data_IF_801862951818
#
_entry.id   IF_801862951818
#
_cell.length_a   1.000
_cell.length_b   1.000
_cell.length_c   1.000
_cell.angle_alpha   90.00
_cell.angle_beta   90.00
_cell.angle_gamma   90.00
#
_symmetry.space_group_name_H-M   'P 1'
#
loop_
_entity.id
_entity.type
_entity.pdbx_description
1 polymer ?
#
# COMPACT_ATOMS: atom_id res chain seq x y z
N UNK A 1 -23.58 -7.37 19.51
CA UNK A 1 -23.73 -7.50 21.00
C UNK A 1 -22.61 -8.92 21.20
N UNK A 2 -21.52 -9.06 21.72
CA UNK A 2 -20.52 -9.52 22.54
C UNK A 2 -21.12 -10.07 23.34
N UNK A 3 -21.52 -11.15 23.94
CA UNK A 3 -21.59 -11.73 24.70
C UNK A 3 -20.55 -12.29 25.50
N UNK A 4 -19.85 -11.34 26.70
CA UNK A 4 -18.99 -11.49 27.34
C UNK A 4 -19.82 -12.68 28.80
N UNK A 5 -19.13 -13.97 27.88
CA UNK A 5 -19.32 -15.13 28.92
C UNK A 5 -17.96 -14.99 30.47
N UNK A 6 -18.44 -14.88 31.37
CA UNK A 6 -17.29 -14.78 32.64
C UNK A 6 -16.40 -15.88 32.09
N UNK A 7 -15.13 -15.09 32.36
CA UNK A 7 -13.65 -16.24 32.09
C UNK A 7 -14.12 -17.08 33.21
N UNK A 8 -13.99 -18.50 32.36
CA UNK A 8 -14.17 -19.55 33.51
C UNK A 8 -12.68 -19.62 33.67
N UNK A 9 -11.77 -20.36 35.05
CA UNK A 9 -10.90 -20.77 35.21
C UNK A 9 -10.75 -22.13 35.20
N UNK A 10 -10.02 -22.88 34.35
CA UNK A 10 -10.06 -24.45 34.18
C UNK A 10 -8.89 -24.88 34.98
N UNK A 11 -8.24 -25.95 35.30
CA UNK A 11 -6.98 -26.41 35.40
C UNK A 11 -6.71 -26.95 34.01
N UNK A 12 -5.29 -26.73 34.24
CA UNK A 12 -4.40 -27.20 32.61
C UNK A 12 -4.59 -28.41 32.01
N UNK A 13 -5.14 -29.48 33.12
CA UNK A 13 -5.49 -30.78 32.85
C UNK A 13 -6.80 -30.95 32.42
N UNK A 14 -7.67 -30.42 32.66
CA UNK A 14 -9.24 -30.15 33.03
C UNK A 14 -9.76 -29.31 31.67
N UNK A 15 -9.03 -28.79 31.06
CA UNK A 15 -9.60 -27.80 29.75
C UNK A 15 -10.44 -28.71 28.66
N UNK A 16 -11.83 -27.51 28.51
CA UNK A 16 -12.89 -28.21 27.84
C UNK A 16 -12.29 -28.35 26.40
N UNK A 17 -13.59 -29.12 25.30
CA UNK A 17 -13.19 -28.88 24.11
C UNK A 17 -13.74 -27.64 23.89
N UNK A 18 -13.15 -26.77 22.81
CA UNK A 18 -13.34 -25.38 22.52
C UNK A 18 -14.38 -25.92 20.89
N UNK A 19 -15.62 -25.04 20.64
CA UNK A 19 -16.02 -25.21 19.47
C UNK A 19 -15.37 -24.68 18.48
N UNK A 20 -14.92 -25.11 17.50
CA UNK A 20 -14.00 -24.97 16.07
C UNK A 20 -14.47 -24.15 15.41
N UNK A 21 -15.74 -23.69 15.62
CA UNK A 21 -16.31 -22.37 14.60
C UNK A 21 -16.86 -21.10 15.21
N UNK A 22 -15.91 -21.17 16.73
CA UNK A 22 -16.31 -19.87 17.33
C UNK A 22 -14.90 -19.23 17.95
N UNK A 23 -14.57 -17.96 17.85
CA UNK A 23 -13.23 -17.48 18.53
C UNK A 23 -13.30 -17.50 20.13
N UNK A 24 -12.29 -17.73 20.21
CA UNK A 24 -11.97 -17.95 21.71
C UNK A 24 -10.81 -17.04 21.75
N UNK A 25 -10.85 -16.63 22.89
CA UNK A 25 -9.83 -16.30 23.66
C UNK A 25 -9.59 -16.82 24.82
N UNK A 26 -8.28 -16.91 24.96
CA UNK A 26 -7.40 -18.11 25.84
C UNK A 26 -6.30 -17.78 26.49
N UNK A 27 -6.72 -17.15 27.91
CA UNK A 27 -5.17 -16.90 28.90
C UNK A 27 -4.68 -17.42 29.78
N UNK A 28 -3.23 -17.53 29.85
CA UNK A 28 -3.05 -18.65 31.13
C UNK A 28 -2.54 -17.55 32.56
N UNK A 29 -3.43 -18.07 33.06
CA UNK A 29 -3.12 -17.64 34.64
C UNK A 29 -1.55 -17.96 35.10
N UNK A 30 -0.97 -17.48 35.24
CA UNK A 30 1.00 -17.73 35.94
C UNK A 30 0.51 -17.44 37.55
N UNK A 31 0.36 -16.36 37.79
CA UNK A 31 0.13 -16.02 39.13
C UNK A 31 -1.17 -15.44 39.86
N UNK A 32 -1.22 -15.55 41.06
CA UNK A 32 -2.14 -14.89 42.22
C UNK A 32 -1.64 -13.78 43.00
N UNK A 33 -1.41 -12.45 42.87
CA UNK A 33 -0.60 -11.90 43.85
C UNK A 33 -1.54 -11.03 44.85
N UNK A 34 -1.13 -11.00 45.49
CA UNK A 34 -1.74 -10.09 46.76
C UNK A 34 -1.15 -9.10 47.18
N UNK A 35 -1.07 -7.72 46.81
CA UNK A 35 -0.35 -6.67 46.83
C UNK A 35 0.02 -6.03 48.59
N UNK A 36 1.45 -6.08 48.80
CA UNK A 36 1.65 -6.46 50.67
C UNK A 36 3.03 -5.24 49.95
N UNK A 37 3.88 -4.97 51.49
CA UNK A 37 5.13 -4.76 50.97
C UNK A 37 6.07 -6.13 50.38
N UNK A 38 7.04 -5.83 50.51
CA UNK A 38 8.42 -6.71 49.84
C UNK A 38 7.69 -7.90 48.67
N UNK A 39 6.76 -7.98 47.98
CA UNK A 39 5.68 -8.37 46.81
C UNK A 39 6.77 -8.43 45.64
N UNK A 40 7.58 -7.23 45.18
CA UNK A 40 8.58 -6.83 44.04
C UNK A 40 9.26 -7.72 43.39
N UNK A 41 10.19 -8.80 44.40
CA UNK A 41 10.47 -9.64 43.66
C UNK A 41 9.40 -10.66 42.87
N UNK A 42 9.11 -11.30 43.82
CA UNK A 42 7.67 -12.13 43.39
C UNK A 42 6.85 -11.68 42.15
N UNK A 43 6.51 -10.51 42.28
CA UNK A 43 5.59 -9.88 40.79
C UNK A 43 6.48 -10.23 39.87
N UNK A 44 7.70 -9.62 40.19
CA UNK A 44 8.85 -9.24 38.83
C UNK A 44 9.23 -10.74 38.26
N UNK A 45 8.77 -11.82 38.96
CA UNK A 45 9.44 -13.26 38.57
C UNK A 45 8.34 -13.80 37.55
N UNK A 46 6.95 -13.53 38.51
CA UNK A 46 5.46 -13.91 37.60
C UNK A 46 5.20 -13.17 36.27
N UNK A 47 5.75 -11.64 35.69
CA UNK A 47 5.50 -10.89 34.64
C UNK A 47 6.59 -11.95 33.83
N UNK A 48 8.00 -11.78 34.03
CA UNK A 48 8.82 -11.94 33.41
C UNK A 48 8.32 -13.65 32.87
N UNK A 49 7.82 -14.62 34.19
CA UNK A 49 7.16 -15.95 33.20
C UNK A 49 5.53 -15.87 32.31
N UNK A 50 5.34 -14.72 32.75
CA UNK A 50 4.14 -14.67 31.55
C UNK A 50 4.63 -13.78 30.61
N UNK A 51 5.39 -13.00 30.58
CA UNK A 51 5.84 -12.51 28.96
C UNK A 51 6.64 -13.48 28.10
N UNK A 52 7.21 -14.62 29.19
CA UNK A 52 7.67 -15.86 28.24
C UNK A 52 6.63 -16.75 27.77
N UNK A 53 5.93 -17.14 28.54
CA UNK A 53 4.90 -17.90 28.05
C UNK A 53 4.13 -17.17 26.65
N UNK A 54 3.47 -15.75 26.81
CA UNK A 54 2.83 -15.44 25.59
C UNK A 54 3.43 -14.76 24.95
N UNK A 55 4.89 -14.89 24.54
CA UNK A 55 5.73 -14.40 23.78
C UNK A 55 5.76 -13.02 23.62
N UNK A 56 5.87 -12.12 24.63
CA UNK A 56 6.03 -10.78 25.35
C UNK A 56 4.95 -10.16 25.55
N UNK A 57 3.79 -10.83 25.68
CA UNK A 57 2.36 -10.03 26.32
C UNK A 57 2.08 -10.60 28.03
N UNK A 58 1.28 -9.99 28.81
CA UNK A 58 0.95 -10.16 30.01
C UNK A 58 -0.28 -8.81 30.07
N UNK A 59 -1.39 -9.83 30.63
CA UNK A 59 -2.31 -9.00 31.41
C UNK A 59 -2.43 -9.03 32.85
N UNK A 60 -2.96 -8.07 33.68
CA UNK A 60 -3.10 -7.87 34.89
C UNK A 60 -4.55 -8.21 34.89
N UNK A 61 -5.17 -8.96 35.86
CA UNK A 61 -6.48 -8.86 35.95
C UNK A 61 -6.49 -8.01 37.57
N UNK A 62 -6.72 -6.78 37.89
CA UNK A 62 -6.97 -6.06 39.17
C UNK A 62 -8.41 -6.36 40.08
N UNK A 63 -9.16 -7.81 39.44
CA UNK A 63 -10.13 -8.19 40.13
C UNK A 63 -11.33 -7.03 40.21
N UNK A 64 -11.54 -5.86 39.44
CA UNK A 64 -12.37 -4.85 39.82
C UNK A 64 -12.98 -4.93 38.23
N UNK A 65 -12.58 -5.81 37.58
CA UNK A 65 -13.25 -5.69 36.05
C UNK A 65 -12.60 -5.12 35.13
N UNK A 66 -11.56 -4.05 36.01
CA UNK A 66 -10.58 -3.69 34.88
C UNK A 66 -9.15 -4.64 34.96
N UNK A 67 -8.68 -4.82 33.77
CA UNK A 67 -7.86 -5.50 33.03
C UNK A 67 -6.79 -4.37 32.25
N UNK A 68 -5.63 -4.75 32.76
CA UNK A 68 -4.28 -3.77 31.86
C UNK A 68 -3.47 -4.72 31.16
N UNK A 69 -3.05 -4.46 30.05
CA UNK A 69 -2.13 -4.60 29.29
C UNK A 69 -1.07 -4.31 28.47
N UNK A 70 0.16 -5.44 29.20
CA UNK A 70 0.87 -4.69 28.96
C UNK A 70 2.10 -5.47 27.94
N UNK A 71 2.74 -5.18 27.28
CA UNK A 71 3.71 -5.59 26.26
C UNK A 71 5.24 -5.31 26.13
N UNK A 72 6.29 -6.52 26.04
CA UNK A 72 7.53 -6.56 25.86
C UNK A 72 7.81 -5.10 24.29
N UNK A 73 6.73 -6.07 23.49
CA UNK A 73 6.39 -5.04 22.10
C UNK A 73 6.06 -3.76 21.83
N UNK A 74 5.66 -3.32 21.23
CA UNK A 74 5.36 -1.73 20.93
C UNK A 74 3.43 -1.79 20.89
N UNK A 75 3.01 -1.55 21.89
CA UNK A 75 1.77 -2.28 21.78
C UNK A 75 0.89 -0.90 22.75
N UNK A 76 -0.46 -0.56 21.68
CA UNK A 76 -0.97 0.39 22.74
C UNK A 76 -1.88 -0.13 23.80
N UNK A 77 -1.69 0.14 24.95
CA UNK A 77 -3.15 -0.70 25.85
C UNK A 77 -4.31 -0.56 25.31
N UNK A 78 -4.16 0.82 24.74
CA UNK A 78 -6.32 1.34 24.57
C UNK A 78 -7.08 0.85 23.66
N UNK A 79 -6.03 0.47 22.29
CA UNK A 79 -6.76 0.28 20.90
C UNK A 79 -5.93 -1.10 20.49
N UNK A 80 -4.89 -1.91 20.84
CA UNK A 80 -4.46 -2.89 20.58
C UNK A 80 -3.58 -2.50 19.65
N UNK A 81 -3.41 -1.26 18.92
CA UNK A 81 -2.17 -1.48 18.13
C UNK A 81 -0.84 -2.12 18.06
N UNK A 82 -0.90 -2.72 17.41
CA UNK A 82 0.44 -3.32 17.87
C UNK A 82 2.21 -3.05 16.68
N UNK A 83 3.28 -2.59 17.10
CA UNK A 83 4.36 -2.27 15.91
C UNK A 83 4.83 -3.79 16.11
N UNK A 84 5.37 -4.47 15.30
CA UNK A 84 6.42 -6.04 15.21
C UNK A 84 7.89 -4.86 15.44
N UNK A 85 8.88 -5.99 15.68
CA UNK A 85 9.96 -5.65 15.85
C UNK A 85 10.20 -4.94 15.22
N UNK A 86 11.34 -3.39 15.61
CA UNK A 86 11.85 -3.06 14.30
C UNK A 86 12.76 -3.45 13.90
N UNK A 87 12.10 -4.12 12.38
CA UNK A 87 13.84 -4.59 11.37
C UNK A 87 13.85 -3.44 10.22
N UNK A 88 14.77 -3.17 9.50
CA UNK A 88 14.38 -3.22 8.09
C UNK A 88 13.24 -3.30 7.01
N UNK A 89 13.02 -4.32 7.07
CA UNK A 89 12.15 -4.84 5.92
C UNK A 89 10.77 -4.55 6.55
N UNK A 90 9.99 -3.73 7.76
CA UNK A 90 8.99 -3.48 8.55
C UNK A 90 9.54 -1.98 7.57
N UNK A 91 10.03 -1.18 6.96
CA UNK A 91 10.18 0.15 6.40
C UNK A 91 10.52 -0.03 4.55
N UNK A 92 10.48 -1.57 4.33
CA UNK A 92 10.39 -1.50 2.95
C UNK A 92 9.14 -2.35 2.18
N UNK A 93 8.60 -1.07 1.20
CA UNK A 93 7.15 -0.98 0.21
C UNK A 93 7.34 -2.00 -0.40
N UNK A 94 8.74 -3.05 -0.91
CA UNK A 94 8.83 -3.96 -1.73
C UNK A 94 8.58 -5.68 -0.96
N UNK A 95 8.73 -5.16 0.37
CA UNK A 95 8.73 -6.66 1.43
C UNK A 95 7.04 -6.55 1.44
N UNK A 96 6.49 -7.94 1.55
CA UNK A 96 4.65 -7.83 2.14
C UNK A 96 4.68 -7.29 3.45
N UNK A 97 5.88 -7.71 4.16
CA UNK A 97 5.85 -7.29 5.82
C UNK A 97 5.87 -5.85 5.90
N UNK A 98 6.11 -4.85 5.09
CA UNK A 98 6.17 -3.58 5.44
C UNK A 98 5.09 -2.67 4.40
N UNK A 99 4.95 -3.48 3.49
CA UNK A 99 4.30 -2.46 2.38
C UNK A 99 2.27 -2.47 2.60
N UNK A 100 1.98 -1.58 2.66
CA UNK A 100 0.60 -1.11 2.06
C UNK A 100 -0.29 -2.25 1.48
N UNK A 101 -0.82 -3.42 2.43
CA UNK A 101 -1.71 -4.45 1.63
C UNK A 101 -2.91 -3.61 1.04
N UNK A 102 -3.52 -2.98 0.67
CA UNK A 102 -4.27 -2.52 -0.09
C UNK A 102 -3.63 -1.67 -1.59
N UNK A 103 -2.60 -1.79 -1.82
CA UNK A 103 -2.00 -1.52 -2.82
C UNK A 103 -0.44 -1.83 -3.23
N UNK A 104 -0.67 -2.96 -2.41
CA UNK A 104 0.94 -3.56 -2.52
C UNK A 104 2.12 -2.97 -2.93
N UNK A 105 2.48 -2.07 -2.11
CA UNK A 105 3.69 -1.21 -2.33
C UNK A 105 3.54 -0.24 -3.21
N UNK A 106 2.61 -0.31 -3.80
CA UNK A 106 2.96 0.48 -5.39
C UNK A 106 2.29 1.79 -4.74
N UNK A 107 1.50 2.62 -3.70
CA UNK A 107 1.40 3.96 -3.47
C UNK A 107 -0.03 5.09 -4.18
N UNK A 108 -0.46 3.53 -5.48
CA UNK A 108 -1.16 4.32 -6.21
C UNK A 108 -2.02 2.90 -6.67
N UNK A 109 -3.47 3.41 -7.19
CA UNK A 109 -4.22 2.35 -7.31
C UNK A 109 -5.13 2.40 -8.93
N UNK A 110 -4.90 1.54 -9.42
CA UNK A 110 -5.71 1.52 -10.54
C UNK A 110 -7.13 1.83 -11.05
N UNK A 111 -7.93 2.76 -10.98
CA UNK A 111 -9.36 2.97 -11.34
C UNK A 111 -9.73 2.53 -12.80
N UNK A 112 -10.94 2.21 -12.99
CA UNK A 112 -11.32 2.55 -14.14
C UNK A 112 -12.11 4.18 -14.13
N UNK A 113 -11.53 4.47 -15.35
CA UNK A 113 -12.33 6.14 -15.49
C UNK A 113 -13.26 6.22 -16.55
N UNK A 114 -14.55 6.43 -15.78
CA UNK A 114 -15.82 6.73 -16.73
C UNK A 114 -15.53 7.10 -17.75
N UNK A 115 -14.67 8.55 -17.99
CA UNK A 115 -14.70 9.44 -18.72
C UNK A 115 -13.98 8.81 -20.19
N UNK A 116 -13.04 7.81 -19.56
CA UNK A 116 -12.56 7.24 -20.57
C UNK A 116 -13.03 6.09 -20.88
N UNK A 117 -14.26 6.06 -20.44
CA UNK A 117 -14.81 4.70 -20.94
C UNK A 117 -16.34 4.98 -21.87
N UNK A 118 -16.42 6.24 -21.63
CA UNK A 118 -17.80 7.01 -22.80
C UNK A 118 -17.00 8.57 -22.92
N UNK A 119 -15.91 8.63 -23.56
CA UNK A 119 -15.15 9.93 -24.00
C UNK A 119 -15.94 10.90 -24.85
N UNK A 120 -17.26 9.79 -25.14
CA UNK A 120 -18.22 11.10 -26.03
C UNK A 120 -19.65 10.74 -25.56
N UNK A 121 -20.08 11.27 -24.94
CA UNK A 121 -21.16 11.12 -24.32
C UNK A 121 -22.45 11.51 -25.11
N UNK A 122 -22.45 12.19 -26.17
CA UNK A 122 -23.75 12.65 -27.04
C UNK A 122 -23.70 11.59 -28.21
N UNK A 123 -23.02 10.57 -28.05
CA UNK A 123 -23.17 9.02 -29.08
C UNK A 123 -24.10 8.63 -28.49
N UNK A 124 -24.82 7.50 -29.32
CA UNK A 124 -25.45 6.58 -28.76
C UNK A 124 -24.90 5.19 -28.22
N UNK A 125 -25.19 4.02 -27.73
CA UNK A 125 -24.80 3.23 -26.88
C UNK A 125 -24.43 2.10 -28.92
N UNK A 126 -25.34 2.31 -30.01
CA UNK A 126 -25.38 2.06 -31.18
C UNK A 126 -23.94 2.16 -31.83
N UNK A 127 -24.01 3.65 -31.85
CA UNK A 127 -22.50 4.35 -32.33
C UNK A 127 -21.52 4.41 -31.74
N UNK A 128 -21.32 3.49 -30.80
CA UNK A 128 -19.88 3.00 -29.96
C UNK A 128 -19.53 3.97 -28.96
N UNK A 129 -20.16 4.72 -27.73
CA UNK A 129 -20.23 5.45 -27.07
C UNK A 129 -19.27 4.92 -26.07
N UNK A 130 -19.48 3.74 -25.99
CA UNK A 130 -18.31 2.72 -24.88
C UNK A 130 -17.33 2.40 -25.82
N UNK A 131 -16.41 3.20 -25.80
CA UNK A 131 -15.02 3.07 -26.13
C UNK A 131 -14.40 1.55 -26.15
N UNK A 132 -14.37 0.71 -24.84
CA UNK A 132 -13.68 0.10 -24.66
C UNK A 132 -14.72 -1.55 -25.69
N UNK A 133 -16.03 -1.62 -26.12
CA UNK A 133 -16.90 -2.72 -26.77
C UNK A 133 -16.84 -2.09 -27.72
N UNK A 134 -16.36 -0.64 -28.27
CA UNK A 134 -16.29 -0.98 -30.09
C UNK A 134 -15.67 -1.54 -30.58
N UNK A 135 -16.59 -2.59 -31.64
CA UNK A 135 -15.90 -3.37 -32.23
C UNK A 135 -14.93 -3.23 -33.53
N UNK A 136 -13.77 -3.54 -33.02
CA UNK A 136 -12.38 -3.40 -33.89
C UNK A 136 -12.28 -4.95 -34.11
N UNK A 137 -12.63 -6.11 -33.66
CA UNK A 137 -12.13 -7.28 -33.45
C UNK A 137 -13.03 -8.71 -33.01
N UNK A 138 -14.14 -8.14 -32.53
CA UNK A 138 -15.11 -9.31 -31.95
C UNK A 138 -16.50 -8.41 -31.65
N UNK A 139 -17.74 -9.07 -32.47
CA UNK A 139 -18.77 -8.65 -32.25
C UNK A 139 -19.54 -9.02 -31.01
N UNK A 140 -18.57 -10.46 -29.50
CA UNK A 140 -19.16 -10.53 -28.57
C UNK A 140 -19.50 -9.65 -27.69
N UNK A 141 -18.94 -8.40 -27.52
CA UNK A 141 -19.38 -7.38 -26.49
C UNK A 141 -20.46 -6.26 -26.73
N UNK A 142 -20.34 -6.64 -27.90
CA UNK A 142 -21.68 -5.40 -28.86
C UNK A 142 -22.90 -6.78 -29.03
N UNK A 143 -23.08 -7.64 -28.90
CA UNK A 143 -23.66 -8.70 -29.48
C UNK A 143 -24.87 -8.65 -27.52
N UNK A 144 -23.45 -9.04 -26.52
CA UNK A 144 -23.78 -8.92 -25.24
C UNK A 144 -24.90 -8.01 -24.84
N UNK A 145 -24.35 -6.37 -25.06
CA UNK A 145 -24.46 -4.97 -24.80
C UNK A 145 -26.48 -5.09 -25.56
N UNK A 146 -26.49 -5.35 -26.94
CA UNK A 146 -27.64 -5.01 -26.95
C UNK A 146 -28.52 -6.00 -26.63
N UNK A 147 -28.52 -7.50 -26.52
CA UNK A 147 -29.16 -8.35 -25.66
C UNK A 147 -29.47 -8.14 -23.93
N UNK A 148 -28.32 -7.85 -23.45
CA UNK A 148 -28.97 -6.84 -22.01
C UNK A 148 -29.80 -5.97 -22.04
N UNK A 149 -29.89 -5.21 -22.95
CA UNK A 149 -30.22 -3.70 -22.61
C UNK A 149 -31.46 -3.88 -23.16
N UNK A 150 -31.78 -4.45 -23.94
CA UNK A 150 -33.23 -5.30 -24.47
C UNK A 150 -34.11 -6.02 -23.79
N UNK A 151 -33.53 -7.09 -22.80
CA UNK A 151 -33.69 -7.16 -21.48
C UNK A 151 -34.13 -6.64 -20.21
N UNK A 152 -33.21 -5.49 -20.39
CA UNK A 152 -33.51 -4.65 -18.96
C UNK A 152 -34.16 -3.15 -20.11
N UNK A 153 -35.00 -2.92 -20.91
CA UNK A 153 -35.42 -2.06 -21.18
C UNK A 153 -34.87 -0.33 -21.25
N UNK A 154 -33.46 -0.92 -21.84
CA UNK A 154 -32.91 0.35 -21.91
C UNK A 154 -32.24 1.31 -23.58
N UNK A 155 -33.10 1.91 -23.65
CA UNK A 155 -32.83 2.62 -24.95
C UNK A 155 -31.98 3.07 -25.72
N UNK A 156 -31.08 2.02 -26.78
CA UNK A 156 -30.06 2.02 -27.35
C UNK A 156 -29.98 3.28 -28.43
N UNK A 157 -30.85 3.85 -28.45
CA UNK A 157 -30.99 5.16 -29.95
C UNK A 157 -30.53 5.77 -29.24
N UNK A 158 -31.04 6.37 -27.45
CA UNK A 158 -30.73 7.37 -27.11
C UNK A 158 -29.21 7.77 -26.76
N UNK A 159 -28.84 9.18 -27.06
CA UNK A 159 -27.60 9.72 -26.52
C UNK A 159 -27.25 9.34 -24.85
N UNK A 160 -26.18 8.53 -24.41
CA UNK A 160 -25.81 8.21 -22.99
C UNK A 160 -25.78 9.63 -22.10
N UNK A 161 -25.35 10.79 -22.51
CA UNK A 161 -25.86 11.54 -21.67
C UNK A 161 -27.47 11.90 -21.08
N UNK A 162 -28.57 11.34 -21.87
CA UNK A 162 -29.71 11.50 -21.84
C UNK A 162 -30.04 10.08 -21.68
N UNK A 163 -29.36 9.43 -20.88
CA UNK A 163 -30.09 8.14 -20.07
C UNK A 163 -29.93 8.71 -18.97
N UNK A 164 -31.36 7.39 -18.13
CA UNK A 164 -31.70 7.91 -16.59
C UNK A 164 -30.24 7.02 -16.20
N UNK A 165 -29.67 8.07 -15.16
CA UNK A 165 -29.05 7.70 -13.74
C UNK A 165 -29.08 5.95 -13.48
N UNK A 166 -30.32 5.48 -13.46
CA UNK A 166 -30.59 4.20 -13.55
C UNK A 166 -30.06 3.22 -14.81
N UNK A 167 -30.18 3.77 -16.12
CA UNK A 167 -29.74 2.72 -17.12
C UNK A 167 -28.27 3.40 -17.32
N UNK A 168 -27.82 4.28 -16.96
CA UNK A 168 -25.71 4.57 -16.79
C UNK A 168 -25.38 3.85 -15.80
N UNK A 169 -26.08 3.58 -14.67
CA UNK A 169 -25.64 2.58 -13.82
C UNK A 169 -25.21 1.07 -14.06
N UNK A 170 -26.59 0.77 -14.84
CA UNK A 170 -26.49 -0.39 -15.61
C UNK A 170 -25.74 -0.44 -16.31
N UNK A 171 -25.48 0.36 -17.07
CA UNK A 171 -24.08 -0.14 -18.30
C UNK A 171 -22.99 -0.25 -17.34
N UNK A 172 -22.87 0.93 -16.96
CA UNK A 172 -21.05 0.82 -16.34
C UNK A 172 -21.16 -0.09 -15.08
N UNK A 173 -21.70 -0.53 -13.89
CA UNK A 173 -21.41 -1.40 -13.03
C UNK A 173 -22.24 -2.59 -12.74
N UNK A 174 -23.23 -2.92 -14.19
CA UNK A 174 -23.97 -4.27 -14.11
C UNK A 174 -25.40 -3.95 -13.56
N UNK A 175 -25.84 -5.76 -13.49
CA UNK A 175 -27.38 -5.33 -13.23
C UNK A 175 -27.25 -6.13 -11.89
N UNK A 176 -26.93 -6.29 -10.82
CA UNK A 176 -26.71 -6.40 -9.75
C UNK A 176 -27.24 -7.54 -9.31
N UNK A 177 -26.72 -8.85 -10.16
CA UNK A 177 -26.91 -10.03 -10.22
C UNK A 177 -28.37 -10.30 -10.67
N UNK A 178 -29.22 -9.59 -11.25
CA UNK A 178 -30.16 -9.75 -12.18
C UNK A 178 -29.84 -10.53 -13.61
N UNK A 179 -30.54 -11.33 -14.17
CA UNK A 179 -29.73 -12.00 -15.13
C UNK A 179 -30.41 -12.25 -16.57
N UNK A 180 -29.98 -12.30 -17.40
CA UNK A 180 -30.95 -11.91 -18.66
C UNK A 180 -30.41 -13.46 -19.72
N UNK A 181 -31.30 -12.96 -20.61
CA UNK A 181 -30.79 -14.96 -21.48
C UNK A 181 -29.40 -14.10 -22.52
N UNK A 182 -28.40 -14.88 -22.35
CA UNK A 182 -27.41 -14.29 -23.21
C UNK A 182 -27.31 -15.59 -24.76
N UNK A 183 -27.74 -15.53 -25.65
CA UNK A 183 -26.77 -16.35 -27.07
C UNK A 183 -26.19 -15.51 -27.61
N UNK A 184 -24.85 -16.38 -28.11
CA UNK A 184 -23.91 -16.09 -28.90
C UNK A 184 -23.65 -16.88 -29.62
N UNK A 185 -23.17 -16.78 -30.92
CA UNK A 185 -22.83 -18.22 -31.71
C UNK A 185 -21.43 -17.37 -32.31
N UNK A 186 -20.30 -17.94 -32.57
CA UNK A 186 -19.13 -17.51 -32.87
C UNK A 186 -18.78 -17.99 -34.21
N UNK A 187 -17.97 -17.94 -34.97
CA UNK A 187 -17.84 -17.88 -36.48
C UNK A 187 -16.81 -19.28 -36.25
N UNK A 188 -17.14 -19.91 -35.55
CA UNK A 188 -16.46 -21.38 -35.74
C UNK A 188 -17.08 -22.28 -35.47
N UNK A 189 -19.16 -21.47 -35.05
CA UNK A 189 -20.04 -22.36 -34.63
C UNK A 189 -20.14 -22.91 -33.36
N UNK A 190 -19.04 -22.03 -32.55
CA UNK A 190 -19.79 -22.00 -30.95
C UNK A 190 -20.79 -21.64 -30.46
N UNK A 191 -21.70 -22.40 -29.70
CA UNK A 191 -22.87 -21.56 -29.27
C UNK A 191 -22.81 -21.06 -27.80
N UNK A 192 -23.12 -20.07 -27.46
CA UNK A 192 -23.02 -19.80 -26.00
C UNK A 192 -24.61 -19.78 -25.45
N UNK A 193 -25.73 -20.59 -25.15
CA UNK A 193 -26.84 -19.78 -24.38
C UNK A 193 -27.46 -20.21 -22.77
N UNK A 194 -26.97 -19.06 -22.43
CA UNK A 194 -26.57 -19.07 -20.80
C UNK A 194 -27.84 -18.05 -20.17
N UNK A 195 -28.48 -17.89 -19.32
CA UNK A 195 -28.88 -17.01 -17.93
C UNK A 195 -27.41 -16.69 -17.43
N UNK A 196 -27.21 -15.27 -17.20
CA UNK A 196 -25.97 -14.72 -16.62
C UNK A 196 -26.33 -13.50 -16.33
N UNK A 197 -26.07 -12.68 -15.33
CA UNK A 197 -25.89 -11.21 -14.67
C UNK A 197 -24.85 -10.72 -15.70
N UNK A 198 -25.59 -9.34 -16.02
CA UNK A 198 -25.14 -8.48 -17.00
C UNK A 198 -23.53 -7.70 -15.86
N UNK A 199 -22.68 -8.22 -16.24
CA UNK A 199 -21.11 -7.18 -15.54
C UNK A 199 -20.97 -5.70 -15.48
N UNK A 200 -21.11 -5.66 -16.56
CA UNK A 200 -20.98 -4.06 -16.21
C UNK A 200 -19.78 -3.91 -17.09
N UNK A 201 -19.77 -2.25 -17.86
CA UNK A 201 -18.52 -1.87 -18.82
C UNK A 201 -17.37 -1.95 -17.61
N UNK A 202 -17.64 -1.43 -16.49
CA UNK A 202 -16.24 -0.62 -15.90
C UNK A 202 -15.76 -2.17 -14.94
N UNK A 203 -16.45 -3.34 -14.24
CA UNK A 203 -16.11 -4.72 -14.05
C UNK A 203 -15.66 -5.24 -14.56
N UNK A 204 -16.18 -5.46 -15.92
CA UNK A 204 -15.70 -6.10 -17.18
C UNK A 204 -14.37 -5.89 -17.43
N UNK A 205 -14.09 -4.35 -17.64
CA UNK A 205 -12.31 -3.47 -17.68
C UNK A 205 -11.51 -4.21 -16.24
N UNK A 206 -12.04 -3.82 -14.89
CA UNK A 206 -11.41 -4.39 -14.13
C UNK A 206 -10.85 -6.02 -13.71
N UNK A 207 -11.91 -6.57 -13.75
CA UNK A 207 -11.59 -8.31 -14.49
C UNK A 207 -10.74 -8.94 -15.39
N UNK A 208 -11.09 -8.26 -16.04
CA UNK A 208 -9.65 -8.46 -17.83
C UNK A 208 -8.60 -8.66 -17.34
N UNK A 209 -8.54 -7.02 -16.80
CA UNK A 209 -6.72 -6.49 -16.54
C UNK A 209 -6.23 -7.32 -15.01
N UNK A 210 -7.33 -7.86 -14.24
CA UNK A 210 -6.45 -8.75 -12.90
C UNK A 210 -6.24 -10.28 -13.43
N UNK A 211 -7.34 -10.74 -14.11
CA UNK A 211 -7.17 -11.99 -14.68
C UNK A 211 -6.53 -12.57 -15.85
N UNK A 212 -6.70 -11.61 -17.01
CA UNK A 212 -5.49 -11.88 -17.59
C UNK A 212 -4.23 -11.99 -17.62
N UNK A 213 -3.94 -13.29 -18.73
CA UNK A 213 -2.51 -13.59 -18.79
C UNK A 213 -2.23 -13.07 -19.97
N UNK A 214 -2.50 -12.73 -20.97
CA UNK A 214 -1.99 -11.57 -21.85
C UNK A 214 -1.82 -9.96 -21.89
N UNK A 215 -0.38 -10.01 -22.01
CA UNK A 215 -0.35 -8.33 -22.07
C UNK A 215 -0.53 -7.62 -22.60
N UNK A 216 -1.17 -8.01 -23.88
CA UNK A 216 -1.59 -7.13 -25.20
C UNK A 216 -3.23 -7.05 -23.84
N UNK A 217 -3.92 -8.01 -24.05
CA UNK A 217 -5.01 -7.70 -23.17
C UNK A 217 -5.28 -6.46 -21.90
N UNK A 218 -3.98 -6.95 -20.94
CA UNK A 218 -4.35 -5.84 -20.11
C UNK A 218 -3.86 -4.65 -20.08
N UNK A 219 -2.64 -4.12 -21.36
CA UNK A 219 -2.51 -2.67 -21.85
C UNK A 219 -3.73 -2.10 -22.62
N UNK A 220 -4.69 -3.01 -23.26
CA UNK A 220 -5.82 -2.70 -23.43
C UNK A 220 -6.58 -2.11 -22.63
N UNK A 221 -6.66 -2.64 -21.28
CA UNK A 221 -7.32 -2.65 -20.07
C UNK A 221 -7.20 -1.69 -19.51
N UNK A 222 -5.82 -1.11 -19.34
CA UNK A 222 -4.97 -0.05 -18.87
C UNK A 222 -5.30 1.61 -19.56
N UNK A 223 -5.88 1.56 -20.67
CA UNK A 223 -5.72 2.98 -21.24
C UNK A 223 -7.37 3.31 -21.29
N UNK A 224 -8.28 2.37 -20.22
CA UNK A 224 -9.61 2.90 -19.42
C UNK A 224 -9.12 3.36 -18.24
N UNK A 225 -8.07 3.26 -17.23
CA UNK A 225 -7.90 3.54 -16.53
C UNK A 225 -6.60 4.64 -15.75
N UNK A 226 -7.13 4.93 -14.74
CA UNK A 226 -6.25 6.08 -14.49
C UNK A 226 -5.61 6.23 -12.83
N UNK A 227 -4.25 6.44 -12.97
CA UNK A 227 -3.23 6.51 -11.28
C UNK A 227 -3.95 7.77 -10.64
N UNK A 228 -5.06 6.55 -9.09
CA UNK A 228 -5.07 7.32 -8.36
C UNK A 228 -4.22 7.15 -7.08
N UNK A 229 -3.77 7.77 -6.23
CA UNK A 229 -3.17 8.06 -4.92
C UNK A 229 -3.80 6.45 -4.19
N UNK A 230 -3.58 6.01 -3.11
CA UNK A 230 -3.83 5.18 -2.54
C UNK A 230 -4.64 5.76 -1.50
N UNK A 231 -5.63 5.61 -0.79
CA UNK A 231 -6.44 6.05 -0.06
C UNK A 231 -6.19 6.04 1.25
N UNK A 232 -5.69 4.65 1.72
CA UNK A 232 -5.20 4.03 2.72
C UNK A 232 -3.68 4.23 2.96
N UNK A 233 -2.73 4.23 2.25
CA UNK A 233 -1.16 4.67 2.37
C UNK A 233 -1.06 6.13 1.65
N UNK A 234 -1.82 6.73 1.65
CA UNK A 234 -2.07 7.81 1.02
C UNK A 234 -0.42 8.41 0.21
N UNK A 235 0.04 7.49 -0.85
CA UNK A 235 1.09 7.30 -1.70
C UNK A 235 2.55 6.86 -1.04
N UNK A 236 2.43 6.75 0.63
CA UNK A 236 3.59 6.53 0.91
C UNK A 236 4.14 4.67 0.89
N UNK A 237 3.37 4.08 0.37
CA UNK A 237 3.64 2.68 -0.26
C UNK A 237 3.60 1.90 0.90
N UNK A 238 3.72 2.14 1.97
CA UNK A 238 4.25 1.69 3.73
C UNK A 238 2.59 1.43 4.26
N UNK A 239 2.48 0.13 5.09
CA UNK A 239 1.53 -0.03 6.14
C UNK A 239 1.68 1.36 7.10
N UNK A 240 0.41 1.14 8.26
CA UNK A 240 0.56 1.72 9.16
C UNK A 240 1.35 1.58 10.19
N UNK A 241 2.27 0.51 10.49
CA UNK A 241 2.68 0.22 11.46
C UNK A 241 3.71 0.39 11.03
N UNK A 242 4.90 0.33 10.19
CA UNK A 242 5.81 1.20 9.42
C UNK A 242 5.56 2.52 9.64
N UNK A 243 4.24 3.87 9.07
CA UNK A 243 4.07 5.06 9.05
C UNK A 243 4.02 5.53 10.74
N UNK A 244 3.78 4.79 11.95
CA UNK A 244 3.55 5.21 13.09
C UNK A 244 5.25 5.19 13.75
N UNK A 245 6.02 4.93 13.03
CA UNK A 245 7.37 4.81 14.11
C UNK A 245 7.57 6.51 13.11
N UNK A 246 8.27 7.29 13.93
CA UNK A 246 8.84 8.58 13.64
C UNK A 246 10.17 9.06 14.46
N UNK A 247 10.99 9.88 13.45
CA UNK A 247 12.25 10.24 14.01
C UNK A 247 11.89 11.52 14.68
N UNK A 248 12.69 11.78 16.11
CA UNK A 248 12.64 12.66 16.82
C UNK A 248 11.86 13.38 17.68
N UNK A 249 10.90 12.24 18.11
CA UNK A 249 9.78 12.38 18.72
C UNK A 249 8.54 12.75 18.54
N UNK A 250 7.04 12.40 19.31
CA UNK A 250 5.63 11.97 18.88
C UNK A 250 5.67 12.72 17.52
N UNK A 251 6.13 14.12 17.17
CA UNK A 251 5.76 15.28 16.82
C UNK A 251 6.93 15.09 15.43
N UNK A 252 7.73 14.05 15.60
CA UNK A 252 8.87 13.90 14.21
C UNK A 252 7.82 13.76 13.22
N UNK A 253 8.79 13.26 11.87
CA UNK A 253 8.18 13.27 10.52
C UNK A 253 8.27 11.89 10.74
N UNK A 254 7.46 10.41 10.07
CA UNK A 254 7.96 9.20 9.72
C UNK A 254 8.69 8.90 8.18
N UNK A 255 8.87 7.90 7.98
CA UNK A 255 9.92 7.64 6.43
C UNK A 255 9.42 8.11 5.33
N UNK A 256 7.74 7.85 5.18
CA UNK A 256 7.19 8.81 4.18
C UNK A 256 6.89 9.92 3.70
N UNK A 257 6.50 10.80 5.04
CA UNK A 257 7.48 12.52 4.93
C UNK A 257 9.03 12.69 4.99
N UNK A 258 9.48 11.65 5.53
CA UNK A 258 10.76 11.99 5.18
C UNK A 258 11.53 11.85 3.73
N UNK A 259 10.83 10.75 3.22
CA UNK A 259 11.07 10.67 1.67
C UNK A 259 10.47 11.60 0.83
N UNK A 260 9.46 12.03 0.92
CA UNK A 260 9.12 13.36 0.31
C UNK A 260 9.41 14.73 0.24
N UNK A 261 10.14 14.75 1.39
CA UNK A 261 11.20 15.80 0.93
C UNK A 261 12.30 16.01 0.38
N UNK A 262 12.84 17.10 -0.15
CA UNK A 262 13.72 16.98 -1.39
C UNK A 262 15.28 17.04 -0.57
N UNK A 263 16.07 16.53 -1.29
CA UNK A 263 17.41 16.12 -1.06
C UNK A 263 18.47 17.09 -0.12
N UNK A 264 17.80 18.42 -0.61
CA UNK A 264 18.01 19.88 0.35
C UNK A 264 17.49 19.42 1.76
N UNK A 265 16.14 19.56 1.88
CA UNK A 265 15.20 19.51 2.96
C UNK A 265 15.58 18.38 4.01
N UNK A 266 16.39 17.54 3.17
CA UNK A 266 16.07 15.89 3.81
C UNK A 266 17.79 15.94 4.86
N UNK A 267 17.87 16.81 4.01
CA UNK A 267 19.70 16.99 4.44
C UNK A 267 20.05 17.86 5.59
N UNK A 268 19.17 18.76 5.76
CA UNK A 268 18.38 20.15 6.27
C UNK A 268 18.25 19.05 7.88
N UNK A 269 17.32 18.54 7.68
CA UNK A 269 16.51 17.86 8.60
C UNK A 269 17.36 16.79 9.32
N UNK A 270 18.03 16.02 8.28
CA UNK A 270 19.45 15.20 9.47
C UNK A 270 20.32 15.89 10.25
N UNK A 271 20.81 17.18 9.81
CA UNK A 271 21.98 17.95 10.40
C UNK A 271 21.10 18.19 11.53
N UNK A 272 19.70 18.96 11.37
CA UNK A 272 19.06 19.27 12.88
C UNK A 272 18.67 18.14 13.95
N UNK A 273 18.66 16.86 13.47
CA UNK A 273 18.30 15.75 14.44
C UNK A 273 19.16 15.75 15.96
N UNK A 274 18.04 16.18 17.17
CA UNK A 274 18.44 16.59 18.33
C UNK A 274 18.50 14.74 18.61
N UNK A 275 19.44 14.04 19.45
CA UNK A 275 19.47 12.99 20.04
C UNK A 275 19.98 12.48 21.36
N UNK A 276 19.57 11.39 21.94
CA UNK A 276 19.97 11.65 23.59
C UNK A 276 21.56 10.85 23.34
N UNK A 277 22.25 11.08 23.95
CA UNK A 277 23.92 10.47 24.10
C UNK A 277 23.51 9.07 23.55
N UNK A 278 22.89 7.89 24.13
CA UNK A 278 23.16 6.98 23.37
C UNK A 278 22.01 6.61 22.42
N UNK A 279 21.66 7.11 21.94
CA UNK A 279 20.91 7.58 20.66
C UNK A 279 21.93 8.06 19.42
N UNK A 280 22.83 8.87 19.92
CA UNK A 280 23.61 9.68 19.24
C UNK A 280 25.14 8.84 19.10
N UNK A 281 25.50 7.85 20.39
CA UNK A 281 26.48 6.72 19.74
C UNK A 281 25.67 5.55 18.71
N UNK A 282 24.65 5.18 18.50
CA UNK A 282 24.31 4.57 17.81
C UNK A 282 23.72 4.88 16.28
N UNK A 283 23.18 6.20 16.05
CA UNK A 283 22.80 6.71 14.79
C UNK A 283 24.39 7.51 13.88
N UNK A 284 25.22 7.84 14.60
CA UNK A 284 26.18 8.78 14.41
C UNK A 284 27.16 7.85 13.17
N UNK A 285 27.59 6.58 12.98
CA UNK A 285 27.95 5.99 11.67
C UNK A 285 26.29 5.90 10.76
N UNK A 286 25.55 6.09 11.00
CA UNK A 286 24.69 5.94 10.16
C UNK A 286 23.88 7.20 9.53
N UNK A 287 24.08 8.38 10.22
CA UNK A 287 23.60 9.93 9.95
C UNK A 287 24.94 9.98 8.79
N UNK A 288 26.45 9.98 9.13
CA UNK A 288 27.59 10.41 8.68
C UNK A 288 27.02 9.66 7.37
N UNK A 289 26.89 8.36 7.10
CA UNK A 289 26.38 8.05 5.77
C UNK A 289 25.10 8.10 5.04
N UNK A 290 24.08 8.56 5.35
CA UNK A 290 23.16 9.35 5.26
C UNK A 290 23.43 10.75 4.40
N UNK A 291 24.17 11.55 5.32
CA UNK A 291 24.85 12.67 5.33
C UNK A 291 25.92 13.20 3.87
N UNK A 292 26.82 12.04 3.78
CA UNK A 292 27.82 12.06 2.59
C UNK A 292 26.96 11.55 1.50
N UNK A 293 25.87 10.83 1.20
CA UNK A 293 25.19 10.73 0.52
C UNK A 293 24.36 11.74 -0.06
N UNK A 294 23.45 12.20 0.43
CA UNK A 294 23.17 12.55 0.27
C UNK A 294 23.61 14.28 -0.20
N UNK A 295 24.97 14.77 0.40
CA UNK A 295 25.59 15.55 0.31
C UNK A 295 25.81 15.74 -1.25
N UNK A 296 26.78 14.55 -1.62
CA UNK A 296 26.80 14.49 -3.21
C UNK A 296 25.58 15.20 -3.70
N UNK A 297 24.59 14.14 -3.52
CA UNK A 297 23.25 14.19 -4.34
C UNK A 297 22.93 15.81 -4.61
N UNK A 298 23.14 16.25 -3.20
CA UNK A 298 22.95 18.08 -3.55
C UNK A 298 24.02 18.54 -4.39
N UNK A 299 25.65 18.96 -4.79
CA UNK A 299 26.35 18.84 -5.18
C UNK A 299 26.52 18.36 -6.77
N UNK A 300 25.74 17.52 -7.04
CA UNK A 300 25.23 16.98 -8.89
C UNK A 300 23.93 17.83 -8.94
N UNK A 301 23.21 18.67 -8.27
CA UNK A 301 22.88 19.33 -8.56
C UNK A 301 20.82 18.81 -8.59
N UNK A 302 20.90 17.80 -7.73
CA UNK A 302 19.91 16.76 -7.45
C UNK A 302 19.18 17.25 -6.37
N UNK A 303 19.34 17.98 -5.91
CA UNK A 303 18.80 18.62 -4.24
C UNK A 303 17.14 19.26 -4.51
N UNK A 304 16.55 19.18 -5.17
CA UNK A 304 15.24 19.30 -5.66
C UNK A 304 14.46 17.81 -5.92
N UNK A 305 14.86 17.34 -6.08
CA UNK A 305 14.56 15.90 -6.09
C UNK A 305 14.07 15.08 -4.39
N UNK A 306 13.01 13.88 -4.61
CA UNK A 306 12.82 13.19 -3.66
C UNK A 306 13.21 12.18 -3.95
N UNK A 307 13.39 11.56 -2.38
CA UNK A 307 13.26 10.05 -2.43
C UNK A 307 12.49 8.90 -2.57
N UNK A 308 10.97 9.77 -2.66
CA UNK A 308 9.81 8.78 -3.13
C UNK A 308 9.27 9.05 -4.74
N UNK A 309 10.48 10.08 -5.29
CA UNK A 309 9.97 9.99 -6.75
C UNK A 309 10.30 8.88 -7.50
N UNK A 310 9.21 8.54 -8.30
CA UNK A 310 9.21 7.07 -9.28
C UNK A 310 10.25 7.06 -9.84
N UNK A 311 11.08 6.16 -10.64
CA UNK A 311 12.76 5.98 -11.45
C UNK A 311 11.83 6.59 -12.74
N UNK A 312 10.66 6.01 -13.60
CA UNK A 312 9.65 6.07 -14.66
C UNK A 312 10.02 7.16 -14.99
N UNK A 313 9.76 8.41 -13.42
CA UNK A 313 9.70 9.63 -14.28
C UNK A 313 10.73 10.75 -14.46
N UNK A 314 12.09 10.30 -13.98
CA UNK A 314 13.11 11.09 -13.92
C UNK A 314 13.57 11.20 -15.95
N UNK A 315 14.09 12.50 -16.04
CA UNK A 315 15.17 12.65 -16.96
C UNK A 315 16.02 11.65 -17.70
N UNK A 316 17.01 11.60 -18.48
CA UNK A 316 18.06 10.77 -18.34
C UNK A 316 19.34 11.70 -17.89
N UNK A 317 19.15 12.90 -17.64
CA UNK A 317 20.46 13.75 -17.01
C UNK A 317 20.17 13.15 -15.29
N UNK A 318 19.00 13.22 -15.19
CA UNK A 318 18.80 12.92 -13.73
C UNK A 318 19.34 11.55 -13.47
N UNK A 319 18.60 10.30 -14.38
CA UNK A 319 19.32 9.09 -13.91
C UNK A 319 20.62 9.05 -14.09
N UNK A 320 21.11 9.57 -15.07
CA UNK A 320 22.79 9.54 -15.04
C UNK A 320 23.37 10.07 -13.62
N UNK A 321 22.95 11.28 -13.00
CA UNK A 321 23.51 12.01 -12.11
C UNK A 321 23.47 10.85 -10.83
N UNK A 322 22.10 10.43 -10.77
CA UNK A 322 22.06 9.50 -9.55
C UNK A 322 22.91 8.38 -10.04
N UNK A 323 23.17 7.30 -11.18
CA UNK A 323 24.21 6.23 -11.41
C UNK A 323 25.39 6.68 -10.68
N UNK A 324 26.23 8.13 -11.03
CA UNK A 324 27.14 8.60 -10.77
C UNK A 324 27.14 8.70 -9.02
N UNK A 325 26.20 9.31 -8.77
CA UNK A 325 26.14 9.26 -7.51
C UNK A 325 25.94 7.82 -6.20
N UNK A 326 25.76 6.60 -6.88
CA UNK A 326 25.82 5.91 -6.17
C UNK A 326 27.27 4.71 -6.39
N UNK A 327 27.87 5.47 -7.87
CA UNK A 327 29.30 4.37 -8.05
C UNK A 327 30.64 5.80 -7.18
N UNK A 328 30.29 7.20 -7.17
CA UNK A 328 31.44 7.65 -6.50
C UNK A 328 31.19 8.14 -5.23
N UNK A 329 29.80 7.71 -4.12
CA UNK A 329 28.89 8.40 -2.92
C UNK A 329 29.98 6.92 -2.27
N UNK A 330 29.67 6.08 -3.27
CA UNK A 330 30.51 4.65 -1.77
C UNK A 330 31.86 4.94 -1.39
N UNK A 331 32.58 6.50 -1.57
CA UNK A 331 33.76 6.68 -1.17
C UNK A 331 35.02 5.43 -1.11
N UNK A 332 35.14 4.78 -2.15
CA UNK A 332 36.33 3.65 -2.01
C UNK A 332 37.25 4.24 -2.73
N UNK A 333 38.32 4.20 -1.84
CA UNK A 333 39.60 4.58 -2.14
C UNK A 333 40.19 2.83 -3.26
N UNK A 334 41.37 3.50 -3.81
CA UNK A 334 42.09 2.69 -4.70
C UNK A 334 40.81 1.88 -5.88
N UNK A 335 39.86 2.69 -6.28
CA UNK A 335 39.09 2.50 -7.80
C UNK A 335 39.36 3.40 -8.56
N UNK A 336 39.64 3.13 -9.95
CA UNK A 336 39.46 3.76 -11.37
C UNK A 336 37.97 4.29 -11.43
N UNK A 337 37.83 5.55 -11.10
CA UNK A 337 36.34 5.37 -12.21
C UNK A 337 36.53 6.56 -13.60
N UNK A 338 36.09 5.73 -14.49
CA UNK A 338 35.90 6.11 -15.81
C UNK A 338 34.76 7.07 -15.99
N UNK A 339 34.42 8.37 -16.31
CA UNK A 339 33.53 9.06 -16.64
C UNK A 339 32.79 9.55 -17.93
N UNK A 340 32.02 9.41 -18.79
CA UNK A 340 31.95 9.96 -20.18
C UNK A 340 30.75 11.14 -20.29
N UNK A 341 30.81 12.42 -20.13
CA UNK A 341 30.60 13.38 -20.18
C UNK A 341 29.67 13.51 -19.09
N UNK A 342 30.52 13.43 -17.90
CA UNK A 342 29.59 13.07 -16.45
C UNK A 342 28.64 15.01 -16.06
N UNK A 343 29.12 15.88 -17.39
CA UNK A 343 28.32 17.21 -16.69
C UNK A 343 27.52 17.50 -17.65
N UNK A 344 26.94 16.39 -18.39
CA UNK A 344 25.60 16.57 -19.32
C UNK A 344 24.31 17.02 -19.12
N UNK A 345 23.74 18.05 -19.10
CA UNK A 345 22.89 18.79 -18.59
C UNK A 345 22.93 19.20 -17.47
N UNK A 346 24.30 19.59 -17.00
CA UNK A 346 24.08 20.63 -15.63
C UNK A 346 24.42 21.89 -16.36
N UNK A 347 23.65 22.97 -15.72
CA UNK A 347 24.09 23.97 -15.70
C UNK A 347 25.83 24.37 -15.11
N UNK A 348 26.60 25.20 -15.32
CA UNK A 348 28.04 25.95 -15.10
C UNK A 348 27.98 25.52 -13.47
N UNK A 349 27.15 26.59 -12.88
CA UNK A 349 27.31 26.56 -11.53
C UNK A 349 27.49 25.03 -10.65
N UNK A 350 26.58 24.11 -11.41
CA UNK A 350 26.17 22.73 -10.69
C UNK A 350 27.90 21.87 -11.45
N UNK A 351 28.33 22.16 -12.34
CA UNK A 351 29.48 21.45 -13.12
C UNK A 351 30.66 22.19 -12.10
N UNK A 352 31.02 22.92 -11.31
CA UNK A 352 32.12 23.54 -10.53
C UNK A 352 31.78 22.62 -9.33
N UNK A 353 30.62 22.68 -8.54
CA UNK A 353 30.46 21.43 -7.37
C UNK A 353 30.58 20.13 -7.99
N UNK A 354 30.29 19.65 -8.75
CA UNK A 354 30.29 18.29 -8.99
C UNK A 354 32.05 17.82 -9.42
N UNK A 355 32.71 18.61 -10.34
CA UNK A 355 34.25 18.97 -10.16
C UNK A 355 34.91 18.84 -8.86
N UNK A 356 34.80 19.69 -7.57
CA UNK A 356 34.89 19.85 -6.80
C UNK A 356 34.69 18.84 -5.75
N UNK A 357 33.52 17.65 -5.99
CA UNK A 357 33.44 16.62 -5.72
C UNK A 357 33.69 15.27 -5.81
N UNK A 358 34.34 15.07 -7.26
CA UNK A 358 35.51 14.41 -7.88
C UNK A 358 37.01 14.58 -7.32
#
# INVERSE_FOLDING_TARGET
>A
ASDVYKRQVYDVTEVPELSKSKQHNIDVVVDRIVIKEGIRSRLFDSIEAALRIAEGYVIIDTMDDSELLFSEHYACPVCGFTVPELEPRLFSFNAPFGSCSECDGLGIKLEVDTDLVVPDASKTLREGALAPWNPISSNYYPNMLEQAMTAFGVDMDKPFENLSEEDKNLILYGSDGKEFHFHYENEFGGVRDIDIPFEGVVNNIKRRYHETNSDYTRTQMRLYMNELTCGTCHGYRLNDQALSVRVGGEQGPHIGEISDLSIADHLDLVSQLTLSENEAIIARPILKEIKDRLTFLNNVGLNYLTLSRSAGTLSGGESQRIRLATQIGSNLSGVLYILDEPSIGLHQRDNDRLIASL
#
